data_IF_905798045015
#
_entry.id   IF_905798045015
#
_cell.length_a   1.000
_cell.length_b   1.000
_cell.length_c   1.000
_cell.angle_alpha   90.00
_cell.angle_beta   90.00
_cell.angle_gamma   90.00
#
_symmetry.space_group_name_H-M   'P 1'
#
loop_
_entity.id
_entity.type
_entity.pdbx_description
1 polymer ?
#
# COMPACT_ATOMS: atom_id res chain seq x y z
N UNK A 1 37.85 0.39 -16.81
CA UNK A 1 39.11 -0.15 -15.82
C UNK A 1 39.20 0.31 -14.60
N UNK A 2 38.76 -0.03 -13.82
CA UNK A 2 39.73 0.01 -12.51
C UNK A 2 39.65 1.44 -11.55
N UNK A 3 39.37 2.01 -10.28
CA UNK A 3 38.77 1.74 -9.63
C UNK A 3 38.44 2.74 -8.64
N UNK A 4 37.71 3.19 -7.38
CA UNK A 4 37.41 3.50 -6.25
C UNK A 4 38.44 4.59 -5.82
N UNK A 5 37.73 5.51 -5.14
CA UNK A 5 37.54 5.31 -3.49
C UNK A 5 37.03 6.98 -2.87
N UNK A 6 36.21 6.74 -2.13
CA UNK A 6 36.12 7.35 -0.66
C UNK A 6 35.25 8.97 -0.78
N UNK A 7 34.45 9.11 -0.39
CA UNK A 7 33.61 10.17 0.43
C UNK A 7 34.85 9.81 1.74
N UNK A 8 34.10 11.09 2.83
CA UNK A 8 33.68 11.93 2.89
C UNK A 8 35.10 13.02 3.63
N UNK A 9 34.58 14.77 3.15
CA UNK A 9 33.31 15.24 4.63
C UNK A 9 34.02 17.19 4.77
N UNK A 10 32.44 17.18 5.47
CA UNK A 10 32.59 18.50 5.97
C UNK A 10 32.20 19.92 4.92
N UNK A 11 31.38 20.43 5.07
CA UNK A 11 30.87 22.13 5.37
C UNK A 11 32.34 22.67 5.69
N UNK A 12 32.93 24.15 5.60
CA UNK A 12 31.32 25.30 5.26
C UNK A 12 31.65 26.67 3.94
N UNK A 13 30.57 26.98 3.49
CA UNK A 13 30.38 28.17 3.08
C UNK A 13 31.50 29.24 2.39
N UNK A 14 30.31 30.01 1.93
CA UNK A 14 31.03 31.19 1.45
C UNK A 14 32.36 32.04 0.69
N UNK A 15 32.06 32.36 -0.52
CA UNK A 15 32.31 33.72 -1.10
C UNK A 15 31.35 33.72 -2.03
N UNK A 16 30.63 35.21 -1.72
CA UNK A 16 29.73 35.79 -2.64
C UNK A 16 30.39 35.74 -4.22
N UNK A 17 29.29 35.65 -5.07
CA UNK A 17 28.06 36.03 -5.47
C UNK A 17 28.12 37.61 -6.37
N UNK A 18 28.14 37.42 -7.90
CA UNK A 18 28.09 38.69 -8.54
C UNK A 18 26.86 38.54 -9.85
N UNK A 19 25.75 38.08 -9.27
CA UNK A 19 24.86 38.20 -10.53
C UNK A 19 23.68 38.65 -10.08
N UNK A 20 23.30 39.88 -9.55
CA UNK A 20 21.80 40.27 -9.34
C UNK A 20 21.50 41.44 -10.08
N UNK A 21 19.99 40.91 -10.29
CA UNK A 21 18.97 41.46 -10.85
C UNK A 21 18.84 42.26 -12.17
N UNK A 22 18.68 41.83 -12.84
CA UNK A 22 16.92 42.54 -13.37
C UNK A 22 16.45 41.58 -14.30
N UNK A 23 15.19 41.14 -14.09
CA UNK A 23 13.80 40.55 -15.04
C UNK A 23 12.47 40.85 -13.80
N UNK A 24 12.10 41.39 -13.60
CA UNK A 24 10.83 42.06 -12.68
C UNK A 24 10.17 40.83 -12.03
N UNK A 25 9.96 40.38 -10.99
CA UNK A 25 9.10 40.33 -10.34
C UNK A 25 7.51 39.88 -10.62
N UNK A 26 7.31 38.68 -11.32
CA UNK A 26 6.04 38.27 -11.72
C UNK A 26 5.97 36.27 -11.24
N UNK A 27 7.01 35.74 -11.00
CA UNK A 27 7.26 34.30 -10.77
C UNK A 27 6.80 33.81 -9.21
N UNK A 28 5.46 33.17 -9.35
CA UNK A 28 5.04 32.76 -8.28
C UNK A 28 6.29 31.39 -7.67
N UNK A 29 6.55 31.45 -6.46
CA UNK A 29 7.19 30.53 -6.27
C UNK A 29 6.54 29.18 -6.53
N UNK A 30 7.08 28.08 -7.59
CA UNK A 30 6.53 27.21 -8.43
C UNK A 30 6.48 25.56 -6.96
N UNK A 31 4.81 25.32 -6.62
CA UNK A 31 4.99 24.79 -5.25
C UNK A 31 5.97 23.43 -5.53
N UNK A 32 6.65 23.08 -4.33
CA UNK A 32 7.35 21.97 -4.30
C UNK A 32 6.46 21.12 -3.95
N UNK A 33 5.79 20.49 -5.27
CA UNK A 33 4.76 19.08 -4.99
C UNK A 33 5.72 18.05 -4.58
N UNK A 34 7.25 17.69 -5.20
CA UNK A 34 7.79 16.89 -4.60
C UNK A 34 8.44 16.52 -3.34
N UNK A 35 8.65 17.94 -3.00
CA UNK A 35 8.98 17.68 -1.56
C UNK A 35 7.66 17.72 -0.62
N UNK A 36 6.93 17.78 -0.75
CA UNK A 36 5.39 17.46 -0.13
C UNK A 36 4.88 16.41 -0.34
N UNK A 37 5.36 15.55 -1.35
CA UNK A 37 4.88 14.02 -1.75
C UNK A 37 6.09 13.45 -1.05
N UNK A 38 7.50 13.58 -1.15
CA UNK A 38 8.35 13.04 -0.23
C UNK A 38 7.85 13.00 0.96
N UNK A 39 7.58 14.17 2.01
CA UNK A 39 7.08 14.58 3.01
C UNK A 39 5.73 13.32 3.73
N UNK A 40 4.94 12.97 3.21
CA UNK A 40 3.63 12.16 2.78
C UNK A 40 4.08 10.49 2.48
N UNK A 41 5.19 10.75 2.43
CA UNK A 41 6.09 8.80 1.86
C UNK A 41 6.69 8.58 3.20
N UNK A 42 7.36 9.61 3.87
CA UNK A 42 8.15 9.81 4.92
C UNK A 42 7.13 9.48 6.26
N UNK A 43 6.05 9.92 6.30
CA UNK A 43 5.15 9.61 7.11
C UNK A 43 4.05 8.50 7.29
N UNK A 44 4.34 7.75 6.18
CA UNK A 44 3.32 6.49 5.67
C UNK A 44 3.47 5.39 6.72
N UNK A 45 5.08 4.92 6.93
CA UNK A 45 5.29 3.45 7.98
C UNK A 45 4.26 4.06 9.01
N UNK A 46 4.45 5.10 9.75
CA UNK A 46 4.02 5.53 10.95
C UNK A 46 2.08 5.43 10.82
N UNK A 47 1.84 5.99 9.69
CA UNK A 47 0.26 6.05 9.49
C UNK A 47 0.38 4.52 9.48
N UNK A 48 0.65 3.69 8.73
CA UNK A 48 0.21 1.98 8.76
C UNK A 48 0.06 1.12 9.94
N UNK A 49 0.84 2.32 11.10
CA UNK A 49 0.30 1.90 12.58
C UNK A 49 -0.25 2.45 13.48
N UNK A 50 -0.94 3.28 13.09
CA UNK A 50 -2.38 4.00 13.75
C UNK A 50 -3.43 4.66 12.87
N UNK A 51 -4.69 4.57 13.24
CA UNK A 51 -5.86 5.26 12.18
C UNK A 51 -6.05 6.40 12.50
N UNK A 52 -5.83 6.94 13.20
CA UNK A 52 -6.00 8.86 13.23
C UNK A 52 -4.98 9.07 12.08
N UNK A 53 -3.28 9.15 12.27
CA UNK A 53 -2.54 9.24 11.61
C UNK A 53 -2.71 8.51 9.95
N UNK A 54 -3.00 7.28 9.82
CA UNK A 54 -3.78 7.08 8.41
C UNK A 54 -5.08 7.84 8.34
N UNK A 55 -5.99 8.38 8.37
CA UNK A 55 -6.99 9.18 8.25
C UNK A 55 -5.91 10.88 7.87
N UNK A 56 -5.44 10.90 8.96
CA UNK A 56 -4.70 12.38 8.78
C UNK A 56 -3.99 12.81 7.49
N UNK A 57 -2.92 11.26 6.94
CA UNK A 57 -1.61 10.98 5.96
C UNK A 57 -2.98 10.86 4.60
N UNK A 58 -4.27 10.38 5.09
CA UNK A 58 -5.13 10.96 3.32
C UNK A 58 -5.42 11.89 3.24
N UNK A 59 -6.23 12.82 4.10
CA UNK A 59 -6.72 14.31 3.82
C UNK A 59 -5.45 15.21 3.43
N UNK A 60 -4.25 14.95 3.96
CA UNK A 60 -2.95 15.76 3.44
C UNK A 60 -2.72 15.60 1.69
N UNK A 61 -3.04 13.82 1.67
CA UNK A 61 -2.74 13.54 0.70
C UNK A 61 -3.80 13.89 -0.68
N UNK A 62 -5.15 13.99 -0.08
CA UNK A 62 -6.05 15.13 -1.03
C UNK A 62 -6.07 16.40 -1.02
N UNK A 63 -5.95 16.93 0.05
CA UNK A 63 -5.35 18.65 -0.51
C UNK A 63 -3.73 18.31 -1.16
N UNK A 64 -2.36 17.59 -1.38
CA UNK A 64 -1.90 18.11 -2.11
C UNK A 64 -2.16 17.31 -3.40
N UNK A 65 -3.07 16.56 -3.53
CA UNK A 65 -3.81 15.95 -4.94
C UNK A 65 -4.61 17.39 -6.00
N UNK A 66 -5.62 17.78 -4.79
CA UNK A 66 -6.01 18.96 -5.53
C UNK A 66 -5.33 20.44 -6.05
N UNK A 67 -4.37 20.11 -4.88
CA UNK A 67 -3.45 21.39 -5.09
C UNK A 67 -2.64 21.22 -6.29
N UNK A 68 -1.97 20.15 -6.78
CA UNK A 68 -1.44 19.38 -7.95
C UNK A 68 -2.23 19.49 -9.47
N UNK A 69 -3.57 19.09 -9.25
CA UNK A 69 -4.82 19.29 -9.88
C UNK A 69 -5.57 20.82 -10.70
N UNK A 70 -5.26 21.45 -9.83
CA UNK A 70 -5.56 22.99 -9.74
C UNK A 70 -4.57 23.85 -10.49
N UNK A 71 -3.12 23.57 -10.04
CA UNK A 71 -2.09 24.00 -10.45
C UNK A 71 -1.44 23.69 -11.91
N UNK A 72 -2.29 22.18 -12.05
CA UNK A 72 -2.09 21.91 -13.55
C UNK A 72 -2.65 22.48 -14.63
N UNK A 73 -4.17 22.59 -14.06
CA UNK A 73 -4.99 23.09 -14.80
C UNK A 73 -4.94 24.81 -15.21
N UNK A 74 -4.77 25.59 -14.76
CA UNK A 74 -4.16 27.11 -14.58
C UNK A 74 -2.83 27.24 -15.73
N UNK A 75 -2.01 26.04 -15.02
CA UNK A 75 -0.63 26.73 -16.09
C UNK A 75 -0.54 25.56 -17.20
N UNK A 76 -1.89 24.94 -17.76
CA UNK A 76 -1.97 24.41 -18.74
C UNK A 76 -1.02 24.79 -20.22
N UNK A 77 -1.17 25.87 -20.40
CA UNK A 77 -0.52 26.77 -21.99
C UNK A 77 0.66 27.43 -21.44
N UNK A 78 1.43 27.14 -19.90
CA UNK A 78 2.14 28.57 -19.52
C UNK A 78 3.78 27.29 -19.32
N UNK A 79 3.02 26.42 -18.77
CA UNK A 79 4.49 25.39 -18.47
C UNK A 79 5.00 24.67 -19.66
N UNK A 80 6.63 24.14 -19.67
CA UNK A 80 7.13 22.96 -20.54
C UNK A 80 6.33 21.79 -20.45
N UNK A 81 6.16 21.30 -21.48
CA UNK A 81 5.68 19.80 -21.76
C UNK A 81 6.21 18.46 -20.74
N UNK A 82 7.39 19.07 -20.36
CA UNK A 82 8.01 17.76 -19.65
C UNK A 82 7.89 18.31 -17.79
N UNK A 83 7.33 19.66 -17.62
CA UNK A 83 7.16 19.64 -16.17
C UNK A 83 5.26 19.14 -16.00
N UNK A 84 4.79 19.57 -17.39
CA UNK A 84 3.65 19.00 -17.24
C UNK A 84 3.13 17.84 -17.09
N UNK A 85 3.57 17.16 -17.80
CA UNK A 85 3.77 15.39 -17.96
C UNK A 85 4.21 15.02 -16.40
N UNK A 86 5.55 15.72 -15.78
CA UNK A 86 6.32 15.31 -14.16
C UNK A 86 4.87 15.62 -13.28
N UNK A 87 3.95 16.83 -13.37
CA UNK A 87 2.78 17.05 -12.48
C UNK A 87 1.45 16.01 -13.29
N UNK A 88 1.72 15.59 -13.93
CA UNK A 88 0.65 14.56 -14.53
C UNK A 88 0.44 13.14 -13.52
N UNK A 89 2.04 12.89 -13.45
CA UNK A 89 2.87 11.38 -13.32
C UNK A 89 2.71 11.97 -11.38
N UNK A 90 3.22 12.52 -10.86
CA UNK A 90 3.13 12.98 -9.66
C UNK A 90 1.51 13.09 -8.99
N UNK A 91 1.05 13.73 -9.31
CA UNK A 91 -0.78 13.64 -9.65
C UNK A 91 -1.20 12.10 -9.54
N UNK A 92 -0.95 11.11 -10.14
CA UNK A 92 -1.53 9.62 -10.46
C UNK A 92 -0.31 9.27 -8.70
N UNK A 93 0.71 9.50 -8.38
CA UNK A 93 1.32 8.91 -7.55
C UNK A 93 0.53 8.96 -6.00
N UNK A 94 0.48 10.52 -5.79
CA UNK A 94 -0.36 10.96 -5.06
C UNK A 94 -1.61 10.28 -4.60
N UNK A 95 -2.29 10.47 -5.84
CA UNK A 95 -3.51 9.32 -6.06
C UNK A 95 -3.52 8.06 -5.50
N UNK A 96 -2.41 7.32 -5.66
CA UNK A 96 -2.14 5.96 -5.30
C UNK A 96 -1.73 5.93 -3.98
N UNK A 97 -0.75 6.78 -3.51
CA UNK A 97 -0.60 6.80 -2.04
C UNK A 97 -2.07 6.97 -1.10
N UNK A 98 -2.82 8.32 -1.46
CA UNK A 98 -3.98 7.98 -0.82
C UNK A 98 -5.27 7.15 -1.06
N UNK A 99 -5.11 6.44 -2.11
CA UNK A 99 -6.11 5.06 -2.47
C UNK A 99 -5.33 4.01 -1.60
N UNK A 100 -4.23 3.81 -1.06
CA UNK A 100 -3.54 3.02 -0.60
C UNK A 100 -3.76 2.84 1.20
N UNK A 101 -3.05 4.55 1.53
CA UNK A 101 -3.45 4.42 3.18
C UNK A 101 -5.37 4.28 3.37
N UNK A 102 -5.80 4.67 2.83
CA UNK A 102 -7.24 4.70 2.88
C UNK A 102 -7.25 3.14 3.09
N UNK A 103 -7.15 2.43 2.09
CA UNK A 103 -7.48 1.14 2.70
C UNK A 103 -6.64 0.16 3.38
N UNK A 104 -5.44 0.56 3.82
CA UNK A 104 -4.86 0.03 4.78
C UNK A 104 -5.36 -0.11 6.25
N UNK A 105 -5.76 1.66 6.19
CA UNK A 105 -6.41 1.96 7.64
C UNK A 105 -8.29 1.29 7.83
N UNK A 106 -8.90 0.90 6.51
CA UNK A 106 -9.53 -0.20 6.53
C UNK A 106 -9.28 -1.05 6.89
N UNK A 107 -8.20 -2.17 6.23
CA UNK A 107 -7.82 -3.34 7.14
C UNK A 107 -7.69 -3.38 8.33
N UNK A 108 -7.17 -2.61 8.73
CA UNK A 108 -6.74 -1.98 10.31
C UNK A 108 -7.88 -1.90 11.44
N UNK A 109 -8.88 -1.46 10.54
CA UNK A 109 -9.96 -1.23 11.28
C UNK A 109 -11.55 -2.31 11.17
N UNK A 110 -11.04 -3.39 10.01
CA UNK A 110 -11.62 -4.71 9.59
C UNK A 110 -11.09 -5.54 9.73
N UNK A 111 -11.68 -6.63 10.51
CA UNK A 111 -10.94 -7.79 10.33
C UNK A 111 -11.12 -8.50 9.26
N UNK A 112 -11.61 -8.09 8.09
CA UNK A 112 -11.48 -8.66 6.83
C UNK A 112 -11.73 -7.06 5.61
N UNK A 113 -11.63 -7.44 4.45
CA UNK A 113 -11.48 -6.14 3.07
C UNK A 113 -12.83 -7.11 2.07
N UNK A 114 -13.55 -6.51 1.58
CA UNK A 114 -14.12 -6.76 0.35
C UNK A 114 -12.86 -7.42 -0.64
N UNK A 115 -13.70 -8.48 -1.49
CA UNK A 115 -12.39 -8.96 -2.45
C UNK A 115 -12.23 -7.72 -3.45
N UNK A 116 -13.36 -7.28 -3.86
CA UNK A 116 -12.88 -6.18 -5.20
C UNK A 116 -12.07 -4.86 -4.35
N UNK A 117 -12.23 -4.42 -3.25
CA UNK A 117 -11.54 -3.52 -2.77
C UNK A 117 -10.02 -3.91 -2.85
N UNK A 118 -9.92 -5.09 -2.33
CA UNK A 118 -8.84 -5.40 -2.23
C UNK A 118 -7.79 -5.74 -3.08
N UNK A 119 -8.37 -6.72 -4.20
CA UNK A 119 -7.78 -6.66 -5.90
C UNK A 119 -7.62 -5.12 -6.27
N UNK A 120 -8.54 -4.65 -6.59
CA UNK A 120 -8.14 -3.11 -6.74
C UNK A 120 -7.06 -2.40 -6.53
N UNK A 121 -6.51 -2.55 -4.85
CA UNK A 121 -5.68 -1.36 -4.64
C UNK A 121 -4.21 -2.79 -4.78
N UNK A 122 -4.30 -4.02 -5.10
CA UNK A 122 -2.88 -5.04 -5.00
C UNK A 122 -2.66 -4.82 -6.55
N UNK A 123 -3.54 -4.36 -7.66
CA UNK A 123 -3.59 -4.22 -9.25
C UNK A 123 -3.11 -2.78 -9.28
N UNK A 124 -3.65 -1.68 -8.28
CA UNK A 124 -2.35 -0.80 -8.25
C UNK A 124 -0.94 -0.59 -7.60
N UNK A 125 -0.85 -1.46 -6.87
CA UNK A 125 0.61 -1.28 -5.85
C UNK A 125 1.23 -2.13 -6.38
N UNK A 126 1.00 -2.79 -7.63
CA UNK A 126 1.75 -4.07 -8.98
C UNK A 126 2.24 -5.11 -7.81
N UNK A 127 0.72 -5.65 -6.60
CA UNK A 127 0.95 -7.04 -6.14
C UNK A 127 -0.01 -7.91 -6.30
N UNK A 128 0.62 -8.78 -6.72
CA UNK A 128 0.25 -9.93 -7.19
C UNK A 128 -0.07 -11.30 -6.38
N UNK A 129 -1.50 -11.27 -5.67
CA UNK A 129 -2.11 -11.78 -4.36
C UNK A 129 -2.10 -13.53 -5.30
N UNK A 130 -1.35 -14.67 -4.66
CA UNK A 130 -0.78 -15.99 -5.19
C UNK A 130 -1.89 -16.90 -4.48
N UNK A 131 -3.36 -17.46 -5.17
CA UNK A 131 -3.61 -18.91 -4.53
C UNK A 131 -2.25 -20.22 -4.07
N UNK A 132 -2.67 -20.29 -2.98
CA UNK A 132 -1.36 -21.45 -2.95
C UNK A 132 -2.10 -22.51 -2.66
N UNK A 133 -3.36 -22.41 -2.06
CA UNK A 133 -4.49 -23.78 -2.53
C UNK A 133 -6.34 -23.09 -2.40
N UNK A 134 -6.98 -23.99 -3.06
CA UNK A 134 -8.42 -23.87 -2.92
C UNK A 134 -8.92 -25.35 -2.27
N UNK A 135 -9.57 -25.29 -1.28
CA UNK A 135 -10.89 -26.43 -0.45
C UNK A 135 -12.03 -26.77 -0.76
N UNK A 136 -12.30 -27.54 -0.18
CA UNK A 136 -13.90 -28.16 -0.84
C UNK A 136 -14.72 -26.95 -0.26
N UNK A 137 -14.86 -26.32 0.77
CA UNK A 137 -15.24 -25.47 1.14
C UNK A 137 -15.80 -24.42 0.99
N UNK A 138 -14.62 -24.01 -0.60
CA UNK A 138 -14.88 -23.06 -1.45
C UNK A 138 -13.86 -21.56 -0.98
N UNK A 139 -13.48 -21.72 0.38
CA UNK A 139 -11.99 -20.83 0.67
C UNK A 139 -10.68 -21.25 -0.38
N UNK A 140 -9.81 -19.79 -0.13
CA UNK A 140 -8.52 -20.20 -0.90
C UNK A 140 -8.05 -19.73 0.07
N UNK A 141 -6.51 -20.16 0.36
CA UNK A 141 -5.44 -19.81 0.99
C UNK A 141 -4.29 -18.97 0.32
N UNK A 142 -4.35 -18.01 0.55
CA UNK A 142 -3.98 -16.48 -0.66
C UNK A 142 -2.67 -16.47 0.25
N UNK A 143 -1.78 -16.17 -0.46
CA UNK A 143 -0.40 -15.41 -0.47
C UNK A 143 -0.11 -14.09 -1.20
N UNK A 144 0.19 -13.18 -0.33
CA UNK A 144 0.66 -11.93 -0.47
C UNK A 144 2.06 -11.12 0.13
N UNK A 145 3.15 -11.23 -1.18
CA UNK A 145 4.10 -10.82 -0.57
C UNK A 145 4.50 -8.85 -1.24
N UNK A 146 4.99 -8.11 0.40
CA UNK A 146 5.48 -6.80 -0.10
C UNK A 146 6.37 -7.35 0.62
N UNK A 147 7.88 -6.63 -1.14
CA UNK A 147 9.01 -6.80 -0.46
C UNK A 147 9.53 -8.01 0.18
N UNK A 148 9.91 -8.28 1.17
CA UNK A 148 10.33 -9.59 1.79
C UNK A 148 9.63 -9.85 2.78
N UNK A 149 8.68 -9.09 3.03
CA UNK A 149 7.46 -9.82 3.88
C UNK A 149 5.83 -10.72 3.21
N UNK A 150 5.98 -11.98 3.62
CA UNK A 150 4.98 -12.86 2.62
C UNK A 150 3.93 -12.58 3.92
N UNK A 151 2.16 -12.73 3.30
CA UNK A 151 1.21 -12.60 4.25
C UNK A 151 0.50 -13.44 4.01
N UNK A 152 -0.35 -14.65 4.78
CA UNK A 152 -1.46 -15.85 4.34
C UNK A 152 -2.77 -14.77 4.94
N UNK A 153 -4.20 -15.35 4.21
CA UNK A 153 -4.98 -14.31 4.18
C UNK A 153 -5.88 -15.54 3.53
N UNK A 154 -7.25 -15.94 3.93
CA UNK A 154 -8.27 -16.60 3.17
C UNK A 154 -9.07 -15.70 2.52
N UNK A 155 -9.12 -15.96 1.10
CA UNK A 155 -9.75 -15.60 0.35
C UNK A 155 -10.84 -16.01 -0.15
N UNK A 156 -12.20 -15.51 0.43
CA UNK A 156 -13.83 -16.25 0.54
C UNK A 156 -14.40 -15.53 -0.65
N UNK A 157 -14.81 -16.14 -1.78
CA UNK A 157 -15.10 -16.40 -2.59
C UNK A 157 -16.90 -16.13 -2.51
N UNK A 158 -17.24 -16.98 -1.38
CA UNK A 158 -18.74 -17.89 -0.78
C UNK A 158 -19.53 -16.19 -0.60
N UNK A 159 -21.12 -17.14 -0.32
CA UNK A 159 -21.85 -16.04 0.40
C UNK A 159 -22.13 -16.69 2.03
N UNK A 160 -21.03 -17.11 2.09
CA UNK A 160 -21.04 -17.51 3.50
C UNK A 160 -19.62 -17.51 4.70
N UNK A 161 -19.75 -17.15 5.72
CA UNK A 161 -18.97 -16.58 6.84
C UNK A 161 -18.54 -17.95 7.18
N UNK A 162 -17.37 -18.33 7.52
CA UNK A 162 -16.16 -19.33 7.95
C UNK A 162 -15.59 -19.19 9.17
N UNK A 163 -15.90 -19.72 10.67
CA UNK A 163 -14.48 -19.83 11.47
C UNK A 163 -13.77 -20.95 10.66
N UNK A 164 -12.82 -20.54 10.35
CA UNK A 164 -11.74 -21.32 9.47
C UNK A 164 -10.11 -21.55 10.77
N UNK A 165 -9.76 -22.73 10.85
CA UNK A 165 -8.35 -23.25 10.95
C UNK A 165 -7.42 -24.15 9.93
N UNK A 166 -6.01 -23.35 9.78
CA UNK A 166 -5.33 -23.86 9.46
C UNK A 166 -4.08 -24.66 9.81
N UNK A 167 -3.65 -25.61 9.19
CA UNK A 167 -2.68 -26.43 9.31
C UNK A 167 -1.42 -27.01 8.59
N UNK A 168 -0.30 -27.34 8.39
CA UNK A 168 0.45 -27.66 7.05
C UNK A 168 0.00 -28.93 7.40
N UNK A 169 0.04 -30.21 6.54
CA UNK A 169 -0.72 -30.99 6.87
C UNK A 169 0.81 -32.13 7.17
N UNK A 170 -0.19 -33.17 8.09
CA UNK A 170 0.58 -33.89 9.01
C UNK A 170 1.48 -33.45 10.49
N UNK A 171 0.65 -31.82 10.25
CA UNK A 171 1.64 -31.08 11.76
C UNK A 171 0.22 -31.07 13.27
N UNK A 172 1.37 -31.58 14.13
CA UNK A 172 0.79 -31.59 15.35
C UNK A 172 -0.28 -30.53 15.77
N UNK A 173 0.65 -29.29 15.73
CA UNK A 173 0.04 -27.94 15.90
C UNK A 173 -0.55 -26.90 14.93
N UNK A 174 -1.42 -26.16 15.01
CA UNK A 174 -2.02 -25.64 14.05
C UNK A 174 -0.81 -24.74 13.42
N UNK A 175 -1.33 -23.94 12.27
CA UNK A 175 -1.00 -22.90 11.80
C UNK A 175 -1.16 -21.96 11.91
N UNK A 176 -2.79 -21.73 12.77
CA UNK A 176 -3.48 -20.17 12.81
C UNK A 176 -4.76 -20.27 12.83
N UNK A 177 -5.35 -19.28 13.43
CA UNK A 177 -7.38 -19.35 13.18
C UNK A 177 -7.23 -17.88 12.27
N UNK A 178 -8.83 -17.46 12.03
CA UNK A 178 -9.74 -16.41 11.37
C UNK A 178 -10.81 -17.00 10.90
N UNK A 179 -11.63 -15.77 11.26
CA UNK A 179 -13.12 -16.07 10.50
C UNK A 179 -12.58 -15.29 9.12
N UNK A 180 -13.19 -16.30 8.51
CA UNK A 180 -13.40 -15.72 6.98
C UNK A 180 -14.92 -15.24 6.34
N UNK A 181 -14.52 -14.06 6.59
CA UNK A 181 -15.69 -13.13 6.39
C UNK A 181 -16.29 -13.52 4.51
N UNK A 182 -17.59 -13.30 4.30
CA UNK A 182 -18.34 -13.95 3.39
C UNK A 182 -17.55 -12.70 2.05
N UNK A 183 -17.71 -12.67 0.89
CA UNK A 183 -16.74 -12.32 -0.99
C UNK A 183 -15.77 -11.42 0.05
N UNK A 184 -14.79 -11.81 0.46
CA UNK A 184 -13.85 -10.67 1.46
C UNK A 184 -12.47 -12.07 1.75
N UNK A 185 -11.38 -10.59 1.53
CA UNK A 185 -10.02 -11.52 2.02
C UNK A 185 -10.04 -11.32 3.87
N UNK A 186 -9.47 -12.18 4.40
CA UNK A 186 -9.23 -12.41 6.08
C UNK A 186 -8.38 -12.52 6.08
N UNK A 187 -7.77 -11.44 7.18
CA UNK A 187 -6.28 -11.80 7.72
C UNK A 187 -6.19 -12.93 8.25
N UNK A 188 -5.48 -13.87 8.49
CA UNK A 188 -5.38 -15.02 9.31
C UNK A 188 -4.30 -14.42 10.43
N UNK A 189 -4.71 -14.74 12.20
CA UNK A 189 -3.94 -15.17 13.01
C UNK A 189 -3.07 -16.36 12.46
N UNK A 190 -1.68 -16.13 13.10
CA UNK A 190 -0.85 -17.26 12.64
C UNK A 190 0.64 -17.48 12.60
N UNK A 191 1.53 -18.37 12.73
CA UNK A 191 2.79 -18.68 12.41
C UNK A 191 3.24 -18.53 10.71
N UNK A 192 2.41 -18.77 10.37
CA UNK A 192 3.32 -18.36 8.87
C UNK A 192 3.00 -17.50 8.01
N UNK A 193 2.27 -15.78 9.11
CA UNK A 193 2.58 -14.29 8.45
C UNK A 193 3.56 -13.82 8.81
N UNK A 194 4.88 -14.81 7.60
CA UNK A 194 6.66 -13.86 8.40
C UNK A 194 7.10 -14.13 7.04
N UNK A 195 8.48 -13.63 6.72
CA UNK A 195 9.76 -13.68 6.09
C UNK A 195 9.41 -15.23 5.22
N UNK A 196 9.16 -16.53 5.84
CA UNK A 196 9.33 -17.49 5.41
C UNK A 196 8.78 -17.89 4.10
N UNK A 197 9.78 -18.24 3.13
CA UNK A 197 9.22 -18.77 1.70
C UNK A 197 8.91 -19.98 1.97
N UNK A 198 9.55 -20.81 2.30
CA UNK A 198 9.37 -22.07 2.66
C UNK A 198 7.83 -22.57 3.00
N UNK A 199 6.99 -21.91 2.75
CA UNK A 199 5.57 -21.92 2.85
C UNK A 199 5.11 -22.37 1.41
N UNK A 200 5.64 -22.19 0.47
CA UNK A 200 4.80 -22.47 -0.74
C UNK A 200 4.64 -23.63 -1.62
N UNK A 201 5.55 -24.52 -0.83
CA UNK A 201 5.95 -25.84 -0.94
C UNK A 201 5.08 -26.61 -0.14
N UNK A 202 4.25 -26.01 0.74
CA UNK A 202 3.32 -26.66 1.69
C UNK A 202 1.98 -26.66 1.60
N UNK A 203 1.42 -28.30 1.16
CA UNK A 203 0.34 -28.59 1.47
C UNK A 203 -0.06 -27.94 2.90
N UNK A 204 -1.56 -27.56 3.06
CA UNK A 204 -2.02 -27.10 4.06
C UNK A 204 -3.45 -27.67 4.44
N UNK A 205 -4.44 -28.25 5.56
CA UNK A 205 -5.55 -29.15 5.86
C UNK A 205 -6.32 -27.24 6.66
N UNK A 206 -7.46 -27.46 6.09
CA UNK A 206 -8.34 -26.41 6.82
C UNK A 206 -9.26 -27.19 7.41
N UNK A 207 -9.83 -26.81 8.61
CA UNK A 207 -11.03 -26.73 8.97
C UNK A 207 -11.92 -25.86 9.13
N UNK A 208 -12.66 -26.04 8.28
CA UNK A 208 -13.71 -24.97 8.24
C UNK A 208 -15.06 -25.23 9.35
N UNK A 209 -16.06 -23.80 9.96
CA UNK A 209 -17.27 -24.11 10.55
C UNK A 209 -17.96 -23.33 10.11
N UNK A 210 -19.47 -23.38 9.27
CA UNK A 210 -20.15 -22.65 8.69
C UNK A 210 -20.77 -21.56 10.44
N UNK A 211 -20.27 -20.29 10.64
CA UNK A 211 -20.93 -19.52 11.69
C UNK A 211 -22.39 -18.83 11.84
N UNK A 212 -23.03 -19.30 10.82
CA UNK A 212 -24.79 -18.93 10.89
C UNK A 212 -24.70 -17.99 10.99
N UNK A 213 -25.65 -17.30 9.72
CA UNK A 213 -26.57 -16.00 9.00
C UNK A 213 -25.35 -14.81 9.69
N UNK A 214 -24.65 -14.91 8.66
CA UNK A 214 -24.54 -13.18 7.99
C UNK A 214 -24.40 -13.11 6.40
N UNK A 215 -25.61 -13.96 5.79
CA UNK A 215 -25.27 -13.48 4.51
C UNK A 215 -24.77 -12.18 4.32
N UNK A 216 -23.70 -11.85 3.40
CA UNK A 216 -23.46 -10.77 3.15
C UNK A 216 -24.47 -10.04 1.99
N UNK A 217 -25.30 -8.65 2.16
CA UNK A 217 -25.90 -8.27 1.57
C UNK A 217 -25.89 -7.44 0.18
#
# INVERSE_FOLDING_TARGET
MITQHKRPALFPALFSALFALLLSAAASAAPDFDAEYQALLDTFPDAMSDTAAAEALVDRADELYERIRDYRRSQRSELPREEYDRLRDLYKEVRGLKSVTRVVGQIRNTSYVSIETFDQVNARLGLEPRVLQSFDSGLELVRIDVGDYGSLLFRNPTKTTYSAIYRVSGAEEAGGAGSAACESYSVLSGKFNSRDRGIDDREFEVSTQDVGVTRCK
#
